data_IF_035662030173
#
_entry.id   IF_035662030173
#
_cell.length_a   1.000
_cell.length_b   1.000
_cell.length_c   1.000
_cell.angle_alpha   90.00
_cell.angle_beta   90.00
_cell.angle_gamma   90.00
#
_symmetry.space_group_name_H-M   'P 1'
#
loop_
_entity.id
_entity.type
_entity.pdbx_description
1 polymer ?
#
# COMPACT_ATOMS: atom_id res chain seq x y z
N UNK A 1 4.28 28.95 -50.21
CA UNK A 1 4.33 28.01 -49.02
C UNK A 1 5.50 27.03 -48.85
N UNK A 2 6.08 27.39 -47.85
CA UNK A 2 7.16 26.22 -47.20
C UNK A 2 6.37 25.09 -47.03
N UNK A 3 7.22 24.13 -46.78
CA UNK A 3 7.24 22.68 -46.08
C UNK A 3 7.73 22.33 -45.02
N UNK A 4 6.80 22.38 -43.98
CA UNK A 4 7.42 22.16 -42.65
C UNK A 4 8.04 20.81 -42.36
N UNK A 5 9.44 20.96 -42.52
CA UNK A 5 10.16 19.46 -42.48
C UNK A 5 9.96 18.85 -40.97
N UNK A 6 10.14 17.62 -40.85
CA UNK A 6 9.74 16.34 -39.87
C UNK A 6 10.76 17.02 -38.85
N UNK A 7 10.84 16.75 -37.58
CA UNK A 7 11.67 16.95 -36.51
C UNK A 7 11.82 15.01 -35.92
N UNK A 8 12.87 14.62 -35.21
CA UNK A 8 13.04 13.35 -35.05
C UNK A 8 12.31 13.20 -33.58
N UNK A 9 11.46 12.06 -33.30
CA UNK A 9 11.16 11.83 -32.38
C UNK A 9 12.07 11.04 -31.02
N UNK A 10 12.80 12.12 -30.76
CA UNK A 10 13.87 11.60 -29.28
C UNK A 10 13.17 10.79 -28.69
N UNK A 11 13.52 9.15 -28.51
CA UNK A 11 13.00 8.22 -27.46
C UNK A 11 13.51 9.25 -26.38
N UNK A 12 12.99 9.80 -25.31
CA UNK A 12 13.22 9.54 -23.77
C UNK A 12 12.99 8.47 -22.52
N UNK A 13 14.05 7.67 -21.75
CA UNK A 13 13.44 6.72 -20.82
C UNK A 13 12.98 7.49 -20.20
N UNK A 14 11.68 7.43 -19.62
CA UNK A 14 10.98 7.88 -18.39
C UNK A 14 11.06 7.02 -17.42
N UNK A 15 12.05 7.47 -15.98
CA UNK A 15 11.73 6.52 -14.93
C UNK A 15 10.62 6.91 -13.86
N UNK A 16 9.19 6.35 -14.01
CA UNK A 16 7.76 6.44 -13.05
C UNK A 16 8.02 5.95 -11.78
N UNK A 17 8.16 7.28 -11.08
CA UNK A 17 7.65 6.71 -9.66
C UNK A 17 6.29 6.60 -9.72
N UNK A 18 5.76 5.80 -8.74
CA UNK A 18 4.10 5.94 -8.63
C UNK A 18 3.92 5.72 -7.16
N UNK A 19 3.91 7.18 -6.41
CA UNK A 19 3.21 7.63 -5.55
C UNK A 19 1.52 7.86 -5.28
N UNK A 20 1.08 6.50 -5.03
CA UNK A 20 -0.20 6.53 -4.55
C UNK A 20 -0.75 7.37 -3.46
N UNK A 21 -0.90 8.49 -3.02
CA UNK A 21 -1.62 9.34 -2.03
C UNK A 21 -2.60 8.63 -1.50
N UNK A 22 -3.10 7.92 0.09
CA UNK A 22 -3.79 7.24 0.80
C UNK A 22 -4.18 8.41 1.29
N UNK A 23 -5.21 8.98 1.24
CA UNK A 23 -5.96 9.94 2.33
C UNK A 23 -6.08 9.44 3.43
N UNK A 24 -5.44 9.43 4.77
CA UNK A 24 -5.70 9.07 5.88
C UNK A 24 -6.78 9.51 6.72
N UNK A 25 -7.92 9.03 6.94
CA UNK A 25 -8.35 9.99 8.02
C UNK A 25 -8.86 9.01 9.17
N UNK A 26 -7.68 9.41 10.16
CA UNK A 26 -8.12 8.78 11.35
C UNK A 26 -9.22 9.73 12.21
N UNK A 27 -9.46 8.71 13.45
CA UNK A 27 -10.45 9.30 14.50
C UNK A 27 -12.16 8.87 14.03
N UNK A 28 -12.42 7.96 14.34
CA UNK A 28 -13.67 7.61 15.17
C UNK A 28 -14.03 6.27 15.99
N UNK A 29 -13.84 6.35 17.33
CA UNK A 29 -13.81 6.09 18.09
C UNK A 29 -15.39 5.52 18.44
N UNK A 30 -16.22 4.28 17.80
CA UNK A 30 -17.54 4.08 18.64
C UNK A 30 -17.77 2.18 18.98
N UNK A 31 -17.80 2.44 20.15
CA UNK A 31 -17.61 1.05 21.33
C UNK A 31 -18.94 0.86 20.52
N UNK A 32 -19.50 -0.56 19.77
CA UNK A 32 -20.57 -1.25 20.40
C UNK A 32 -20.36 -3.12 20.60
N UNK A 33 -20.17 -3.30 21.63
CA UNK A 33 -19.90 -4.81 21.95
C UNK A 33 -21.17 -6.14 20.87
N UNK A 34 -20.39 -7.14 20.69
CA UNK A 34 -21.69 -8.51 20.25
C UNK A 34 -20.66 -8.64 18.79
N UNK A 35 -19.84 -9.82 18.68
CA UNK A 35 -19.57 -11.62 19.46
C UNK A 35 -17.86 -11.61 19.26
N UNK A 36 -18.23 -12.49 20.42
CA UNK A 36 -16.50 -12.88 21.08
C UNK A 36 -15.99 -13.90 19.85
N UNK A 37 -14.72 -13.67 19.73
CA UNK A 37 -14.04 -15.01 19.95
C UNK A 37 -12.68 -14.06 20.42
N UNK A 38 -12.62 -14.60 21.71
CA UNK A 38 -11.16 -14.66 22.67
C UNK A 38 -9.77 -14.54 22.29
N UNK A 39 -9.41 -13.05 22.83
CA UNK A 39 -7.89 -13.04 22.98
C UNK A 39 -7.76 -11.84 24.60
N UNK A 40 -7.29 -12.67 25.19
CA UNK A 40 -6.68 -12.13 26.62
C UNK A 40 -6.36 -10.79 26.61
N UNK A 41 -6.57 -9.49 27.62
CA UNK A 41 -6.15 -8.59 27.98
C UNK A 41 -5.61 -8.25 29.03
N UNK A 42 -3.53 -8.79 29.06
CA UNK A 42 -2.88 -8.41 29.85
C UNK A 42 -2.79 -6.95 30.23
N UNK A 43 -3.82 -6.36 31.79
CA UNK A 43 -3.64 -5.02 32.20
C UNK A 43 -2.12 -5.20 32.89
N UNK A 44 -1.57 -3.87 32.98
CA UNK A 44 -1.17 -3.58 34.83
C UNK A 44 -1.21 -2.34 34.61
N UNK A 45 -0.97 -1.52 35.79
CA UNK A 45 -1.16 -0.54 36.62
C UNK A 45 -1.32 0.75 37.00
N UNK A 46 -2.58 1.51 37.44
CA UNK A 46 -2.46 2.96 38.07
C UNK A 46 -1.31 3.10 39.21
N UNK A 47 -1.27 4.09 39.81
CA UNK A 47 -2.44 5.82 39.68
C UNK A 47 -1.07 6.91 40.06
N UNK A 48 -1.80 8.30 39.85
CA UNK A 48 -1.57 9.27 40.77
C UNK A 48 -1.06 10.45 39.86
N UNK A 49 -1.16 11.60 39.64
CA UNK A 49 -1.69 12.69 40.73
C UNK A 49 -2.48 13.65 39.68
N UNK A 50 -3.36 14.89 40.23
CA UNK A 50 -4.13 15.69 39.09
C UNK A 50 -3.67 17.14 39.42
N UNK A 51 -4.13 18.24 38.04
CA UNK A 51 -4.62 19.31 38.29
C UNK A 51 -5.76 19.46 37.49
N UNK A 52 -6.62 20.11 37.88
CA UNK A 52 -7.98 21.49 37.14
C UNK A 52 -6.79 22.09 36.46
N UNK A 53 -7.23 22.70 35.19
CA UNK A 53 -7.80 24.45 34.91
C UNK A 53 -8.02 24.38 33.53
N UNK A 54 -9.12 24.55 33.46
CA UNK A 54 -10.14 25.08 32.44
C UNK A 54 -9.20 25.99 31.87
N UNK A 55 -9.60 26.38 30.36
CA UNK A 55 -10.09 27.05 29.58
C UNK A 55 -10.17 27.19 28.26
N UNK A 56 -11.62 27.38 27.98
CA UNK A 56 -11.96 27.80 26.99
C UNK A 56 -11.72 27.27 25.49
N UNK A 57 -12.43 26.85 24.81
CA UNK A 57 -12.22 26.47 23.37
C UNK A 57 -13.74 26.86 22.39
N UNK A 58 -13.89 27.19 21.46
CA UNK A 58 -15.43 27.59 21.05
C UNK A 58 -15.79 26.88 20.07
N UNK A 59 -17.27 26.86 19.59
CA UNK A 59 -18.05 25.92 19.20
C UNK A 59 -17.70 25.52 17.76
N UNK A 60 -17.45 24.39 17.32
CA UNK A 60 -17.25 24.15 15.85
C UNK A 60 -18.64 23.10 16.20
N UNK A 61 -19.86 23.25 15.69
CA UNK A 61 -20.76 22.81 15.79
C UNK A 61 -21.19 23.13 13.73
N UNK A 62 -20.72 22.03 13.03
CA UNK A 62 -21.14 21.85 12.07
C UNK A 62 -22.16 20.28 12.22
N UNK A 63 -23.42 20.84 11.77
CA UNK A 63 -24.62 19.93 11.63
C UNK A 63 -25.19 18.68 11.60
N UNK A 64 -24.30 17.95 11.44
CA UNK A 64 -24.81 16.11 11.26
C UNK A 64 -24.35 15.23 11.88
N UNK A 65 -24.33 15.77 13.32
CA UNK A 65 -24.08 14.53 14.38
C UNK A 65 -25.90 14.30 14.73
N UNK A 66 -26.74 15.20 14.83
CA UNK A 66 -28.45 14.90 15.52
C UNK A 66 -29.02 14.18 13.89
N UNK A 67 -28.10 14.51 12.82
CA UNK A 67 -29.05 14.01 11.36
C UNK A 67 -28.61 12.36 11.35
N UNK A 68 -27.46 11.97 11.50
CA UNK A 68 -26.77 10.36 11.63
C UNK A 68 -27.55 10.02 12.68
N UNK A 69 -27.60 10.69 13.88
CA UNK A 69 -28.20 9.99 15.73
C UNK A 69 -29.18 9.87 15.15
N UNK A 70 -30.24 10.76 14.73
CA UNK A 70 -31.91 10.39 14.27
C UNK A 70 -31.72 9.14 13.36
N UNK A 71 -31.39 10.00 12.44
CA UNK A 71 -31.41 8.45 11.18
C UNK A 71 -31.09 6.97 11.81
N UNK A 72 -29.64 7.05 12.63
CA UNK A 72 -29.41 5.58 13.59
C UNK A 72 -30.86 4.87 14.48
N UNK A 73 -31.01 5.92 15.37
CA UNK A 73 -32.16 6.07 16.21
C UNK A 73 -33.33 5.13 15.45
N UNK A 74 -33.87 5.91 14.10
CA UNK A 74 -34.78 6.16 13.35
C UNK A 74 -34.89 4.13 12.87
N UNK A 75 -33.61 3.89 12.05
CA UNK A 75 -33.44 2.49 11.91
C UNK A 75 -33.01 1.46 12.82
N UNK A 76 -32.67 1.81 14.06
CA UNK A 76 -32.64 0.95 15.08
C UNK A 76 -34.38 0.63 16.11
N UNK A 77 -35.24 1.90 16.20
CA UNK A 77 -36.63 1.92 16.57
C UNK A 77 -37.31 1.21 15.44
N UNK A 78 -37.10 1.34 14.52
CA UNK A 78 -37.93 0.46 13.23
C UNK A 78 -37.11 -0.93 13.05
N UNK A 79 -35.99 -1.02 13.73
CA UNK A 79 -36.03 -2.40 13.40
C UNK A 79 -36.14 -3.19 14.91
N UNK A 80 -36.49 -2.58 16.04
CA UNK A 80 -36.65 -2.94 17.00
C UNK A 80 -38.76 -3.07 17.03
N UNK A 81 -39.11 -2.98 16.36
CA UNK A 81 -40.62 -2.48 16.04
C UNK A 81 -40.71 -3.14 15.12
N UNK A 82 -39.92 -3.77 13.81
CA UNK A 82 -40.02 -4.47 13.21
C UNK A 82 -40.07 -6.06 13.75
N UNK A 83 -38.93 -6.16 14.87
CA UNK A 83 -38.78 -7.43 15.41
C UNK A 83 -39.94 -7.56 16.28
N UNK A 84 -40.54 -7.08 17.28
CA UNK A 84 -41.59 -7.02 17.81
C UNK A 84 -42.68 -7.77 17.55
N UNK A 85 -42.99 -7.35 16.27
CA UNK A 85 -44.37 -7.55 15.28
C UNK A 85 -44.15 -8.88 14.82
N UNK A 86 -42.55 -9.55 14.43
CA UNK A 86 -41.94 -10.67 13.94
C UNK A 86 -41.98 -12.18 14.77
N UNK A 87 -42.83 -12.10 15.88
CA UNK A 87 -42.52 -12.66 16.48
C UNK A 87 -43.47 -14.19 16.21
N UNK A 88 -44.70 -13.87 15.45
CA UNK A 88 -45.89 -15.22 14.77
C UNK A 88 -45.44 -15.33 12.85
N UNK A 89 -44.21 -14.66 12.33
CA UNK A 89 -44.43 -15.11 11.20
C UNK A 89 -43.63 -15.88 10.80
N UNK A 90 -43.97 -16.31 9.59
CA UNK A 90 -42.52 -17.98 9.16
C UNK A 90 -41.11 -17.32 9.03
N UNK A 91 -40.17 -18.08 9.21
CA UNK A 91 -38.65 -17.88 9.58
C UNK A 91 -38.41 -17.48 8.21
N UNK A 92 -38.81 -17.95 6.91
CA UNK A 92 -38.74 -17.60 5.12
C UNK A 92 -39.34 -15.80 5.29
N UNK A 93 -40.11 -15.47 5.76
CA UNK A 93 -40.12 -13.74 5.61
C UNK A 93 -39.25 -13.27 5.95
N UNK A 94 -38.82 -13.41 7.22
CA UNK A 94 -37.76 -12.90 7.78
C UNK A 94 -36.23 -12.80 7.23
N UNK A 95 -36.24 -13.84 6.03
CA UNK A 95 -35.11 -13.81 5.53
C UNK A 95 -35.49 -12.95 4.43
N UNK A 96 -36.30 -12.80 4.18
CA UNK A 96 -36.34 -11.96 2.43
C UNK A 96 -36.56 -10.89 2.85
N UNK A 97 -36.91 -10.04 3.88
CA UNK A 97 -36.73 -8.62 4.35
C UNK A 97 -35.54 -8.46 4.68
N UNK A 98 -34.72 -9.41 5.25
CA UNK A 98 -33.00 -8.74 5.15
C UNK A 98 -32.72 -8.84 4.30
N UNK A 99 -33.16 -9.68 3.29
CA UNK A 99 -31.98 -9.55 1.78
C UNK A 99 -32.67 -8.08 1.14
N UNK A 100 -33.86 -7.81 1.51
CA UNK A 100 -34.36 -6.38 0.90
C UNK A 100 -33.42 -5.57 0.96
N UNK A 101 -33.27 -5.50 2.81
CA UNK A 101 -32.45 -4.18 3.56
C UNK A 101 -31.61 -4.27 2.78
N UNK A 102 -30.74 -5.50 2.91
CA UNK A 102 -29.55 -5.73 2.81
C UNK A 102 -29.05 -4.97 1.28
N UNK A 103 -29.73 -5.67 0.04
CA UNK A 103 -30.49 -5.13 -0.89
C UNK A 103 -30.35 -3.49 -1.67
N UNK A 104 -30.87 -3.37 -0.56
CA UNK A 104 -30.91 -1.65 -0.66
C UNK A 104 -29.93 -0.56 -0.16
N UNK A 105 -29.37 -1.02 1.40
CA UNK A 105 -28.87 -0.47 2.10
C UNK A 105 -27.68 0.12 1.38
N UNK A 106 -26.84 -1.53 1.06
CA UNK A 106 -25.99 -1.40 0.53
C UNK A 106 -25.61 -0.05 -1.07
N UNK A 107 -26.35 -0.52 -1.58
CA UNK A 107 -26.37 0.81 -3.23
C UNK A 107 -26.51 1.71 -2.56
N UNK A 108 -27.19 2.57 -1.48
CA UNK A 108 -27.25 3.65 -1.38
C UNK A 108 -26.31 3.72 -0.26
N UNK A 109 -25.63 3.21 0.33
CA UNK A 109 -24.60 3.63 1.06
C UNK A 109 -23.81 3.82 0.22
N UNK A 110 -23.46 3.04 -0.53
CA UNK A 110 -21.77 3.26 -1.64
C UNK A 110 -22.25 5.06 -2.33
N UNK A 111 -23.34 4.80 -2.92
CA UNK A 111 -23.79 5.96 -3.80
C UNK A 111 -23.76 7.06 -3.12
N UNK A 112 -24.20 7.62 -1.89
CA UNK A 112 -23.94 8.63 -0.62
C UNK A 112 -22.21 8.58 -0.69
N UNK A 113 -21.91 7.56 -0.27
CA UNK A 113 -20.54 7.66 0.19
C UNK A 113 -19.55 8.46 -1.49
N UNK A 114 -19.90 7.93 -2.67
CA UNK A 114 -19.65 8.71 -3.98
C UNK A 114 -19.88 9.93 -4.15
N UNK A 115 -21.31 10.50 -4.00
CA UNK A 115 -21.79 11.56 -3.89
C UNK A 115 -21.11 12.92 -2.87
N UNK A 116 -20.94 12.35 -1.42
CA UNK A 116 -20.53 12.85 -0.74
C UNK A 116 -18.54 13.31 -0.71
N UNK A 117 -17.95 12.07 -1.63
CA UNK A 117 -16.58 12.37 -1.92
C UNK A 117 -16.09 13.57 -2.37
N UNK A 118 -15.10 14.02 -1.77
CA UNK A 118 -14.37 15.47 -2.62
C UNK A 118 -13.44 15.42 -3.59
N UNK A 119 -13.21 13.70 -3.89
CA UNK A 119 -12.81 13.41 -5.06
C UNK A 119 -12.96 12.95 -6.35
N UNK A 120 -14.61 13.27 -5.83
CA UNK A 120 -15.79 13.53 -7.35
C UNK A 120 -15.11 14.27 -8.11
N UNK A 121 -14.64 15.12 -7.80
CA UNK A 121 -14.33 16.09 -8.96
C UNK A 121 -12.90 15.72 -10.20
N UNK A 122 -12.45 14.65 -9.83
CA UNK A 122 -11.34 14.05 -10.33
C UNK A 122 -11.47 12.68 -11.17
N UNK A 123 -11.21 12.77 -12.66
CA UNK A 123 -11.59 12.52 -13.35
C UNK A 123 -11.19 10.95 -13.45
N UNK A 124 -11.75 10.23 -13.79
CA UNK A 124 -10.82 8.50 -13.67
C UNK A 124 -12.09 7.22 -14.29
N UNK A 125 -11.68 6.39 -14.65
CA UNK A 125 -12.50 5.20 -14.94
C UNK A 125 -13.90 5.14 -13.71
N UNK A 126 -14.57 5.01 -14.28
CA UNK A 126 -16.35 5.27 -13.63
C UNK A 126 -16.12 4.18 -12.28
N UNK A 127 -15.65 2.91 -12.38
CA UNK A 127 -16.21 1.64 -11.63
C UNK A 127 -15.27 2.24 -10.92
N UNK A 128 -13.82 3.01 -10.84
CA UNK A 128 -12.73 3.13 -9.66
C UNK A 128 -13.25 4.03 -8.76
N UNK A 129 -14.18 4.92 -9.10
CA UNK A 129 -14.73 5.88 -8.33
C UNK A 129 -15.36 5.23 -6.94
N UNK A 130 -16.08 3.90 -7.38
CA UNK A 130 -17.23 3.41 -6.74
C UNK A 130 -16.33 2.29 -6.00
N UNK A 131 -15.49 1.55 -6.13
CA UNK A 131 -14.75 0.37 -5.77
C UNK A 131 -13.35 0.06 -5.91
N UNK A 132 -12.44 -0.22 -5.17
CA UNK A 132 -11.20 -0.96 -5.29
C UNK A 132 -11.17 -2.03 -6.01
N UNK A 133 -12.44 -2.02 -6.33
CA UNK A 133 -11.85 -4.11 -7.35
C UNK A 133 -11.61 -3.58 -8.52
N UNK A 134 -11.87 -2.53 -9.30
CA UNK A 134 -11.74 -1.82 -10.69
C UNK A 134 -10.00 -1.62 -10.34
N UNK A 135 -9.25 -1.69 -9.28
CA UNK A 135 -7.77 -1.45 -9.38
C UNK A 135 -7.36 -2.93 -9.18
N UNK A 136 -7.94 -3.71 -8.17
CA UNK A 136 -7.26 -5.36 -7.89
C UNK A 136 -7.35 -5.53 -9.22
N UNK A 137 -8.74 -5.31 -10.18
CA UNK A 137 -8.42 -5.93 -11.29
C UNK A 137 -7.69 -6.27 -12.27
N UNK A 138 -7.00 -4.98 -12.81
CA UNK A 138 -5.87 -3.75 -13.44
C UNK A 138 -4.76 -4.80 -12.66
N UNK A 139 -4.04 -4.90 -11.73
CA UNK A 139 -3.05 -5.77 -10.94
C UNK A 139 -3.04 -6.56 -11.03
N UNK A 140 -4.17 -7.42 -10.81
CA UNK A 140 -4.10 -9.01 -11.82
C UNK A 140 -3.64 -9.11 -12.97
N UNK A 141 -3.70 -8.17 -13.68
CA UNK A 141 -3.69 -8.67 -15.19
C UNK A 141 -2.36 -8.32 -15.37
N UNK A 142 -1.39 -7.70 -14.49
CA UNK A 142 -0.14 -7.89 -14.94
C UNK A 142 0.06 -6.55 -15.55
N UNK A 143 0.11 -5.55 -16.19
CA UNK A 143 -0.09 -4.52 -16.89
C UNK A 143 -1.07 -3.32 -16.34
N UNK A 144 -0.62 -3.10 -14.98
CA UNK A 144 -1.07 -1.78 -14.11
C UNK A 144 -0.45 -0.41 -14.70
N UNK A 145 0.54 -0.27 -15.36
CA UNK A 145 1.61 0.29 -15.42
C UNK A 145 1.21 0.94 -16.63
N UNK A 146 1.05 0.30 -17.37
CA UNK A 146 0.73 0.26 -18.58
C UNK A 146 -0.52 1.27 -19.07
N UNK A 147 -1.45 0.46 -17.94
CA UNK A 147 -2.93 1.31 -17.71
C UNK A 147 -3.18 2.50 -17.30
N UNK A 148 -2.19 3.01 -15.93
CA UNK A 148 -1.95 4.00 -15.32
C UNK A 148 -1.72 4.83 -16.30
N UNK A 149 -0.85 4.67 -17.00
CA UNK A 149 -0.21 5.66 -18.24
C UNK A 149 -0.82 5.79 -19.20
N UNK A 150 -1.71 4.78 -19.48
CA UNK A 150 -3.44 5.59 -20.69
C UNK A 150 -3.68 6.37 -19.85
N UNK A 151 -4.18 6.00 -18.64
CA UNK A 151 -5.36 6.85 -18.06
C UNK A 151 -4.72 8.36 -17.67
N UNK A 152 -3.84 8.47 -17.73
CA UNK A 152 -2.73 9.52 -17.74
C UNK A 152 -3.03 10.76 -19.01
N UNK A 153 -2.47 10.19 -19.77
CA UNK A 153 -2.58 10.11 -21.16
C UNK A 153 -4.44 10.99 -22.04
N UNK A 154 -5.36 10.74 -21.21
CA UNK A 154 -6.57 10.39 -21.45
C UNK A 154 -7.83 11.12 -20.17
N UNK A 155 -6.81 11.26 -18.95
CA UNK A 155 -7.71 12.14 -18.04
C UNK A 155 -6.77 13.40 -16.92
N UNK A 156 -5.80 13.08 -17.86
CA UNK A 156 -4.63 14.25 -17.27
C UNK A 156 -3.53 14.03 -16.47
N UNK A 157 -3.06 14.76 -15.75
CA UNK A 157 -2.01 14.58 -14.56
C UNK A 157 -2.46 13.98 -13.25
N UNK A 158 -3.88 14.37 -13.31
CA UNK A 158 -4.65 13.42 -11.69
C UNK A 158 -5.64 12.76 -12.51
N UNK A 159 -5.46 11.08 -11.54
CA UNK A 159 -6.71 10.80 -12.15
C UNK A 159 -7.27 9.60 -10.72
N UNK A 160 -8.39 9.41 -11.28
CA UNK A 160 -9.05 8.57 -9.93
C UNK A 160 -8.99 6.93 -10.05
N UNK A 161 -7.98 6.80 -9.41
CA UNK A 161 -7.88 5.17 -9.38
C UNK A 161 -8.60 4.08 -8.28
N UNK A 162 -8.91 5.13 -7.10
CA UNK A 162 -9.81 3.99 -6.36
C UNK A 162 -10.74 5.17 -5.62
N UNK A 163 -11.82 4.59 -4.29
CA UNK A 163 -12.55 5.40 -3.88
C UNK A 163 -12.25 6.77 -3.28
N UNK A 164 -11.01 6.18 -2.42
CA UNK A 164 -10.38 7.19 -1.87
C UNK A 164 -8.76 7.32 -2.15
N UNK A 165 -8.62 6.97 -3.48
CA UNK A 165 -6.84 7.03 -4.25
C UNK A 165 -6.95 7.88 -5.73
N UNK A 166 -6.09 8.86 -5.12
CA UNK A 166 -5.57 9.21 -6.63
C UNK A 166 -3.97 9.22 -7.11
N UNK A 167 -4.13 9.04 -8.48
CA UNK A 167 -2.61 8.79 -9.01
C UNK A 167 -2.44 10.27 -9.84
N UNK A 168 -0.83 10.61 -9.88
CA UNK A 168 -0.49 11.96 -9.93
C UNK A 168 1.04 11.52 -10.56
N UNK A 169 0.45 12.53 -11.54
CA UNK A 169 1.87 12.75 -12.75
C UNK A 169 2.33 14.07 -12.39
N UNK A 170 2.90 14.50 -11.11
CA UNK A 170 3.27 15.68 -11.41
C UNK A 170 4.80 16.17 -11.05
N UNK A 171 5.93 16.15 -11.37
CA UNK A 171 7.49 15.79 -11.03
C UNK A 171 7.86 16.80 -10.12
N UNK A 172 6.89 17.98 -9.95
CA UNK A 172 7.14 19.05 -9.12
C UNK A 172 6.91 18.89 -7.71
N UNK A 173 6.03 17.64 -7.47
CA UNK A 173 5.43 17.17 -5.88
C UNK A 173 6.10 16.32 -5.40
N UNK A 174 7.27 15.68 -5.93
CA UNK A 174 7.84 14.91 -5.36
C UNK A 174 9.01 15.23 -4.00
N UNK A 175 9.13 16.70 -4.05
CA UNK A 175 9.61 17.55 -2.83
C UNK A 175 8.70 17.77 -1.72
N UNK A 176 7.10 18.54 -2.24
CA UNK A 176 6.29 18.16 -1.19
C UNK A 176 5.81 16.94 -0.78
N UNK A 177 5.52 15.79 -1.41
CA UNK A 177 5.48 14.85 -0.58
C UNK A 177 6.24 13.85 0.17
N UNK A 178 7.65 13.83 -0.26
CA UNK A 178 8.78 13.14 0.38
C UNK A 178 9.77 14.24 0.95
N UNK A 179 8.70 15.03 1.67
CA UNK A 179 9.76 16.31 2.74
C UNK A 179 10.19 15.44 3.61
N UNK A 180 11.10 16.44 5.19
CA UNK A 180 11.02 16.19 6.06
C UNK A 180 10.65 16.40 7.42
N UNK A 181 9.29 17.14 6.73
CA UNK A 181 8.29 17.25 7.85
C UNK A 181 6.91 16.69 8.02
N UNK A 182 7.16 15.23 7.73
CA UNK A 182 6.35 13.73 7.89
C UNK A 182 4.71 14.42 7.29
N UNK A 183 4.46 15.65 6.60
CA UNK A 183 3.18 15.91 5.97
C UNK A 183 2.18 14.93 5.33
N UNK A 184 2.90 14.26 5.00
CA UNK A 184 2.37 12.41 3.95
C UNK A 184 2.84 11.18 4.81
N UNK A 185 1.72 10.62 5.64
CA UNK A 185 2.25 9.58 6.16
C UNK A 185 2.43 7.93 5.49
N UNK A 186 2.89 7.02 5.43
CA UNK A 186 2.68 5.87 4.78
C UNK A 186 1.31 5.29 5.68
N UNK A 187 0.68 4.65 4.55
CA UNK A 187 -0.41 3.95 5.36
C UNK A 187 -0.73 2.38 4.91
N UNK A 188 -1.35 1.98 6.02
CA UNK A 188 -2.12 0.55 5.84
C UNK A 188 -1.46 -0.46 4.95
N UNK A 189 -1.25 0.02 3.72
CA UNK A 189 -0.80 -0.48 2.54
C UNK A 189 0.56 -1.41 2.76
N UNK A 190 1.12 -0.72 3.22
CA UNK A 190 2.58 -1.39 3.60
C UNK A 190 2.37 -2.82 4.39
N UNK A 191 1.62 -2.57 5.05
CA UNK A 191 1.30 -3.74 6.24
C UNK A 191 1.42 -5.17 5.64
N UNK A 192 0.82 -5.31 4.48
CA UNK A 192 1.01 -6.72 3.72
C UNK A 192 2.68 -7.25 3.57
N UNK A 193 3.58 -6.45 3.88
CA UNK A 193 4.89 -6.75 3.82
C UNK A 193 6.32 -7.39 5.15
N UNK A 194 4.75 -7.00 6.49
CA UNK A 194 5.09 -7.27 7.44
C UNK A 194 5.69 -8.72 7.85
N UNK A 195 5.94 -9.18 8.48
CA UNK A 195 6.36 -10.87 9.39
C UNK A 195 5.11 -11.14 10.27
N UNK A 196 4.75 -12.10 10.66
CA UNK A 196 4.26 -12.76 12.03
C UNK A 196 4.58 -13.42 12.81
N UNK A 197 4.99 -13.18 14.23
CA UNK A 197 5.59 -14.31 15.01
C UNK A 197 4.70 -14.02 15.94
N UNK A 198 4.29 -15.53 16.32
CA UNK A 198 3.75 -16.05 17.85
C UNK A 198 2.36 -15.27 17.94
N UNK A 199 1.73 -15.00 16.26
CA UNK A 199 0.76 -14.29 16.37
C UNK A 199 0.46 -12.94 16.37
N UNK A 200 1.51 -12.42 16.23
CA UNK A 200 1.58 -11.07 16.34
C UNK A 200 2.73 -10.04 14.91
N UNK A 201 1.66 -9.13 14.84
CA UNK A 201 2.37 -8.48 13.66
C UNK A 201 3.61 -8.19 13.76
N UNK A 202 4.74 -8.34 13.55
CA UNK A 202 6.31 -7.18 13.68
C UNK A 202 6.44 -6.74 12.46
N UNK A 203 6.40 -5.14 12.24
CA UNK A 203 6.50 -4.20 11.56
C UNK A 203 8.24 -4.20 11.08
N UNK A 204 8.38 -4.25 10.02
CA UNK A 204 9.91 -3.77 9.47
C UNK A 204 9.67 -2.87 9.13
N UNK A 205 11.45 -2.36 8.73
CA UNK A 205 11.66 -1.09 8.26
C UNK A 205 10.44 -0.14 6.98
N UNK A 206 10.15 -1.23 6.09
CA UNK A 206 9.44 -0.77 4.85
C UNK A 206 7.78 -0.26 5.48
N UNK A 207 7.72 -1.58 6.24
CA UNK A 207 5.96 -1.39 6.62
C UNK A 207 6.03 -0.91 7.90
N UNK A 208 6.37 -0.22 8.73
CA UNK A 208 6.56 0.87 9.70
C UNK A 208 5.88 1.99 9.05
N UNK A 209 4.99 2.68 9.45
CA UNK A 209 3.88 4.00 9.54
C UNK A 209 4.45 4.80 10.42
N UNK A 210 4.82 4.63 11.74
CA UNK A 210 4.72 5.84 12.36
C UNK A 210 6.31 6.26 12.07
N UNK A 211 6.48 7.56 11.80
CA UNK A 211 7.74 8.14 11.73
C UNK A 211 8.77 7.88 12.76
N UNK A 212 8.90 7.76 14.11
CA UNK A 212 9.44 7.76 15.03
C UNK A 212 9.70 6.51 15.31
N UNK A 213 9.06 5.56 15.62
CA UNK A 213 9.47 4.27 15.20
C UNK A 213 11.23 3.59 14.06
N UNK A 214 10.23 4.28 12.98
CA UNK A 214 10.71 4.32 11.29
C UNK A 214 11.96 4.61 11.59
N UNK A 215 12.10 5.85 12.37
CA UNK A 215 13.75 6.59 12.49
C UNK A 215 14.50 5.49 13.55
N UNK A 216 14.36 5.02 14.66
CA UNK A 216 14.42 4.24 15.57
C UNK A 216 14.96 2.89 14.95
N UNK A 217 14.55 2.41 13.63
CA UNK A 217 14.68 1.43 13.32
C UNK A 217 15.39 1.58 12.51
N UNK A 218 15.70 2.58 11.56
CA UNK A 218 16.74 3.59 10.44
C UNK A 218 18.57 3.52 11.10
N UNK A 219 18.25 3.95 12.36
CA UNK A 219 19.30 4.88 12.71
C UNK A 219 20.73 4.23 12.97
N UNK A 220 20.17 2.17 13.67
CA UNK A 220 21.46 1.82 13.42
C UNK A 220 22.11 1.29 11.99
N UNK A 221 21.14 1.24 10.93
CA UNK A 221 21.28 0.32 9.03
C UNK A 221 21.75 2.09 8.81
N UNK A 222 22.13 3.24 8.75
CA UNK A 222 21.87 4.30 7.89
C UNK A 222 22.95 4.28 7.95
N UNK A 223 24.20 3.87 8.71
CA UNK A 223 25.49 4.01 9.06
C UNK A 223 26.09 2.84 7.73
N UNK A 224 25.74 2.26 7.55
CA UNK A 224 26.08 1.14 6.10
C UNK A 224 25.63 1.60 5.16
N UNK A 225 25.16 2.34 4.97
CA UNK A 225 24.74 3.33 3.72
C UNK A 225 25.16 4.31 3.49
N UNK A 226 26.12 4.58 4.53
CA UNK A 226 27.34 6.51 3.93
C UNK A 226 28.52 5.52 3.07
N UNK A 227 28.70 6.43 2.28
CA UNK A 227 30.22 6.55 1.54
C UNK A 227 30.86 5.89 2.47
N UNK A 228 31.36 5.68 3.68
CA UNK A 228 32.62 5.10 4.49
C UNK A 228 32.16 3.47 4.66
N UNK A 229 30.56 3.30 4.72
CA UNK A 229 30.26 1.97 4.82
C UNK A 229 30.30 1.54 3.63
N UNK A 230 29.44 1.64 2.14
CA UNK A 230 29.80 1.34 1.36
C UNK A 230 31.01 0.90 0.75
N UNK A 231 31.94 1.49 0.94
CA UNK A 231 33.31 1.45 0.78
C UNK A 231 34.40 0.17 1.23
N UNK A 232 33.61 0.05 2.70
CA UNK A 232 34.13 -1.12 3.47
C UNK A 232 33.42 -2.68 2.49
N UNK A 233 32.17 -2.33 2.04
CA UNK A 233 32.02 -3.43 1.44
C UNK A 233 32.29 -4.04 -0.01
N UNK A 234 32.63 -3.08 -0.97
CA UNK A 234 33.67 -3.24 -2.08
C UNK A 234 34.23 -4.47 -2.13
N UNK A 235 35.16 -4.75 -1.12
CA UNK A 235 36.35 -5.82 -1.38
C UNK A 235 35.39 -7.03 -1.42
N UNK A 236 34.41 -7.95 -0.79
CA UNK A 236 33.14 -8.46 -1.18
C UNK A 236 32.35 -8.52 -2.27
N UNK A 237 32.02 -7.36 -2.72
CA UNK A 237 31.57 -7.49 -4.20
C UNK A 237 32.22 -7.81 -5.47
N UNK A 238 33.69 -6.74 -5.19
CA UNK A 238 34.41 -7.85 -6.21
C UNK A 238 34.86 -9.13 -6.07
N UNK A 239 34.77 -9.90 -4.77
CA UNK A 239 34.91 -11.41 -5.29
C UNK A 239 33.65 -11.87 -5.61
N UNK A 240 32.56 -11.09 -5.67
CA UNK A 240 31.48 -11.82 -6.61
C UNK A 240 31.44 -11.34 -7.94
N UNK A 241 32.02 -10.57 -8.40
CA UNK A 241 31.87 -9.77 -9.72
C UNK A 241 33.10 -10.78 -10.33
N UNK A 242 34.55 -11.20 -9.82
CA UNK A 242 35.29 -12.14 -10.30
C UNK A 242 33.97 -13.38 -10.63
N UNK A 243 34.08 -13.82 -9.37
CA UNK A 243 33.30 -15.38 -9.24
C UNK A 243 31.74 -15.25 -10.43
N UNK A 244 31.45 -14.42 -10.55
CA UNK A 244 30.15 -14.46 -11.59
C UNK A 244 30.57 -14.31 -13.00
N UNK A 245 32.05 -13.64 -13.26
CA UNK A 245 32.79 -13.79 -14.54
C UNK A 245 33.29 -15.34 -14.90
N UNK A 246 34.09 -15.20 -13.56
CA UNK A 246 35.03 -16.92 -13.79
C UNK A 246 33.37 -17.83 -13.94
N UNK A 247 32.32 -17.57 -13.51
CA UNK A 247 31.09 -18.78 -13.94
C UNK A 247 30.80 -18.55 -15.25
N UNK A 248 30.55 -17.21 -16.10
CA UNK A 248 30.12 -17.06 -16.99
C UNK A 248 31.49 -17.72 -18.26
N UNK A 249 32.50 -17.70 -17.96
CA UNK A 249 33.48 -18.56 -18.77
C UNK A 249 33.26 -19.35 -18.54
N UNK A 250 32.96 -20.18 -17.67
CA UNK A 250 33.00 -21.74 -17.55
C UNK A 250 32.20 -22.53 -18.52
N UNK A 251 30.82 -21.87 -18.34
CA UNK A 251 29.66 -22.34 -18.53
C UNK A 251 29.17 -21.88 -20.06
N UNK A 252 29.70 -20.77 -20.40
CA UNK A 252 29.20 -20.31 -22.05
C UNK A 252 30.22 -20.14 -22.93
N UNK A 253 31.45 -19.65 -22.23
CA UNK A 253 32.80 -19.41 -23.39
C UNK A 253 33.79 -20.58 -23.56
N UNK A 254 34.18 -21.58 -22.34
CA UNK A 254 35.12 -22.57 -22.35
C UNK A 254 34.35 -23.45 -22.39
N UNK A 255 32.87 -23.87 -22.76
CA UNK A 255 32.12 -24.93 -22.98
C UNK A 255 32.87 -25.97 -23.84
N UNK A 256 32.86 -27.32 -23.19
CA UNK A 256 33.57 -28.39 -24.24
C UNK A 256 32.10 -28.91 -25.29
N UNK A 257 30.93 -28.19 -24.63
CA UNK A 257 29.73 -29.01 -25.90
C UNK A 257 29.21 -27.78 -26.65
N UNK A 258 30.40 -26.91 -27.35
CA UNK A 258 29.49 -25.51 -27.98
C UNK A 258 28.99 -24.13 -27.09
N UNK A 259 28.33 -23.14 -28.04
CA UNK A 259 27.88 -22.42 -27.11
C UNK A 259 26.89 -21.74 -26.77
N UNK A 260 26.32 -22.36 -25.45
CA UNK A 260 25.74 -22.44 -24.76
C UNK A 260 24.53 -20.90 -24.58
N UNK A 261 23.43 -20.83 -24.98
CA UNK A 261 22.38 -19.86 -24.99
C UNK A 261 22.62 -19.19 -23.59
N UNK A 262 22.76 -18.24 -22.96
CA UNK A 262 22.82 -17.66 -21.38
C UNK A 262 21.84 -16.63 -21.43
N UNK A 263 20.82 -17.28 -20.57
CA UNK A 263 20.25 -16.37 -20.11
C UNK A 263 20.76 -15.32 -19.31
N UNK A 264 21.16 -14.16 -19.59
CA UNK A 264 22.12 -13.35 -18.67
C UNK A 264 20.96 -12.72 -17.37
N UNK A 265 19.87 -12.45 -17.56
CA UNK A 265 18.84 -11.93 -16.60
C UNK A 265 19.04 -13.06 -15.56
N UNK A 266 18.77 -13.74 -15.88
CA UNK A 266 18.66 -15.31 -15.13
C UNK A 266 19.74 -15.32 -14.20
N UNK A 267 21.14 -14.86 -14.55
CA UNK A 267 22.47 -14.89 -13.89
C UNK A 267 22.56 -13.50 -13.28
N UNK A 268 22.41 -12.68 -13.58
CA UNK A 268 22.48 -11.54 -13.14
C UNK A 268 21.77 -11.57 -11.80
N UNK A 269 20.50 -12.42 -11.88
CA UNK A 269 19.51 -12.42 -10.80
C UNK A 269 20.47 -13.33 -9.50
N UNK A 270 21.18 -14.48 -9.94
CA UNK A 270 22.10 -15.07 -9.24
C UNK A 270 23.20 -14.26 -8.43
N UNK A 271 23.73 -14.00 -9.31
CA UNK A 271 24.79 -12.85 -8.91
C UNK A 271 24.43 -12.15 -7.76
N UNK A 272 23.34 -11.07 -8.03
CA UNK A 272 22.20 -10.36 -6.85
C UNK A 272 22.03 -10.95 -5.50
N UNK A 273 21.90 -12.07 -5.57
CA UNK A 273 21.46 -13.13 -4.47
C UNK A 273 22.85 -13.16 -3.89
N UNK A 274 23.70 -14.09 -4.54
CA UNK A 274 24.54 -14.16 -4.03
C UNK A 274 25.71 -12.80 -3.24
N UNK A 275 25.36 -12.21 -3.77
CA UNK A 275 26.17 -10.57 -3.23
C UNK A 275 25.66 -9.92 -2.06
N UNK A 276 24.32 -10.40 -1.53
CA UNK A 276 23.21 -10.14 -1.15
C UNK A 276 23.94 -10.79 0.07
N UNK A 277 24.10 -12.49 -0.14
CA UNK A 277 24.76 -13.26 0.90
C UNK A 277 26.32 -12.72 1.37
N UNK A 278 26.77 -12.46 0.61
CA UNK A 278 28.18 -12.10 0.81
C UNK A 278 28.67 -10.77 1.62
N UNK A 279 27.74 -9.79 1.10
CA UNK A 279 27.50 -8.52 2.13
C UNK A 279 27.00 -8.75 3.15
N UNK A 280 26.20 -9.33 3.77
CA UNK A 280 24.86 -9.83 5.26
C UNK A 280 25.90 -10.55 6.17
N UNK A 281 25.93 -11.88 5.09
CA UNK A 281 26.60 -12.91 5.75
C UNK A 281 27.83 -13.18 5.71
N UNK A 282 29.10 -12.79 4.84
CA UNK A 282 30.30 -12.87 4.54
C UNK A 282 30.10 -14.32 4.00
N UNK A 283 29.09 -15.08 3.48
CA UNK A 283 28.92 -15.99 2.69
C UNK A 283 28.13 -16.03 1.92
N UNK A 284 28.28 -16.34 0.33
CA UNK A 284 27.38 -16.48 -0.85
C UNK A 284 26.18 -17.26 -0.64
N UNK A 285 25.20 -17.12 -1.05
CA UNK A 285 23.86 -17.99 -0.90
C UNK A 285 24.07 -19.23 -1.81
N UNK A 286 25.12 -19.22 -2.90
CA UNK A 286 25.59 -20.37 -4.08
C UNK A 286 24.32 -20.29 -4.96
N UNK A 287 24.13 -19.42 -5.87
CA UNK A 287 23.53 -19.23 -7.00
C UNK A 287 24.25 -19.46 -8.34
N UNK A 288 24.98 -18.66 -8.15
CA UNK A 288 26.35 -18.39 -9.13
C UNK A 288 26.77 -20.20 -9.55
N UNK A 289 27.39 -20.50 -7.87
CA UNK A 289 27.95 -22.11 -7.85
C UNK A 289 27.38 -23.26 -8.66
N UNK A 290 25.68 -22.93 -8.27
CA UNK A 290 24.45 -24.12 -8.74
C UNK A 290 24.37 -23.73 -10.22
N UNK A 291 24.48 -22.71 -10.97
CA UNK A 291 23.78 -22.21 -11.75
C UNK A 291 22.20 -22.33 -12.14
N UNK A 292 21.62 -22.69 -10.95
CA UNK A 292 20.19 -22.62 -10.85
C UNK A 292 19.22 -21.91 -9.54
N UNK A 293 18.28 -21.75 -9.93
CA UNK A 293 17.41 -21.42 -8.75
C UNK A 293 17.20 -22.57 -7.86
N UNK A 294 17.02 -22.56 -6.74
CA UNK A 294 17.06 -23.96 -5.79
C UNK A 294 15.71 -23.64 -4.90
N UNK A 295 15.05 -22.55 -4.89
CA UNK A 295 14.16 -22.61 -3.58
C UNK A 295 12.43 -22.30 -3.97
#
# INVERSE_FOLDING_TARGET
>A
MRPVSAMPLRKRSYWYFVTTIVANQSSFQMTLVYIAFFYETVKPPHPHFPYSLSLLTFPTHFPYSLSLLTFFKAHQVTTQRAAHKMLGSSTADHATGLTYVFLVTIPVWYLISYLTSPLRRFSGPFVAGWTNLWRMFQVRQGKYQLVIQDLHKKYGPVVRIAPNVLDLDFPELIKTIYNAKEDYLKTEFYHGSSAKNDGKIIYNLFSECTPEIHAQQKRPISMHYSLKGILSLEPHIDVMIRYFCQRLEENFIDAPNGTQICDIGEWISFYTWDVVGQVLFSQPIGYLEKGCDFF
#
